data_IF_695983676972
#
_entry.id   IF_695983676972
#
_cell.length_a   1.000
_cell.length_b   1.000
_cell.length_c   1.000
_cell.angle_alpha   90.00
_cell.angle_beta   90.00
_cell.angle_gamma   90.00
#
_symmetry.space_group_name_H-M   'P 1'
#
loop_
_entity.id
_entity.type
_entity.pdbx_description
1 polymer ?
#
# COMPACT_ATOMS: atom_id res chain seq x y z
N UNK A 1 3.73 -13.23 7.86
CA UNK A 1 2.89 -12.38 8.38
C UNK A 1 2.92 -10.78 7.72
N UNK A 2 2.36 -10.54 7.70
CA UNK A 2 2.04 -9.07 6.50
C UNK A 2 2.99 -8.29 7.14
N UNK A 3 3.20 -7.82 8.28
CA UNK A 3 4.38 -6.91 9.11
C UNK A 3 5.99 -6.99 8.32
N UNK A 4 6.08 -8.52 8.15
CA UNK A 4 7.66 -8.31 7.83
C UNK A 4 7.78 -7.88 6.29
N UNK A 5 6.89 -7.89 5.29
CA UNK A 5 6.97 -6.93 4.30
C UNK A 5 7.11 -5.33 4.16
N UNK A 6 6.62 -5.05 5.44
CA UNK A 6 6.71 -3.38 5.43
C UNK A 6 7.93 -2.58 5.38
N UNK A 7 7.83 -2.12 4.57
CA UNK A 7 9.35 -1.10 5.03
C UNK A 7 9.53 0.04 5.61
N UNK A 8 8.56 0.41 5.40
CA UNK A 8 7.82 1.73 6.20
C UNK A 8 6.88 1.97 7.28
N UNK A 9 7.36 2.33 8.34
CA UNK A 9 5.78 2.78 9.43
C UNK A 9 5.64 4.20 9.78
N UNK A 10 4.55 4.25 9.58
CA UNK A 10 4.26 5.65 10.26
C UNK A 10 3.37 5.32 11.22
N UNK A 11 4.09 6.34 12.76
CA UNK A 11 3.47 6.06 13.93
C UNK A 11 2.89 7.30 14.16
N UNK A 12 1.73 7.58 14.30
CA UNK A 12 1.00 8.49 14.52
C UNK A 12 0.86 8.58 16.67
N UNK A 13 -0.05 7.76 16.39
CA UNK A 13 -0.63 7.66 17.94
C UNK A 13 -1.23 6.14 18.19
N UNK A 14 -1.11 5.75 19.40
CA UNK A 14 -1.16 4.07 20.02
C UNK A 14 -1.89 4.60 21.32
N UNK A 15 -2.93 3.40 21.98
CA UNK A 15 -3.38 3.58 22.75
C UNK A 15 -2.62 2.31 23.74
N UNK A 16 -1.98 1.08 22.76
CA UNK A 16 -1.94 0.03 23.35
C UNK A 16 -0.61 -0.47 23.61
N UNK A 17 -0.10 -0.69 24.28
CA UNK A 17 1.08 -0.99 25.11
C UNK A 17 2.59 -2.07 24.46
N UNK A 18 1.47 -3.03 23.72
CA UNK A 18 2.48 -3.75 22.72
C UNK A 18 3.15 -3.24 21.65
N UNK A 19 2.18 -2.02 21.09
CA UNK A 19 2.38 -1.62 19.70
C UNK A 19 3.63 -0.06 20.33
N UNK A 20 3.71 0.49 21.19
CA UNK A 20 4.01 1.39 21.95
C UNK A 20 5.57 0.67 22.17
N UNK A 21 5.75 -0.69 22.49
CA UNK A 21 6.87 -1.36 22.97
C UNK A 21 7.50 -1.46 21.51
N UNK A 22 6.78 -1.98 20.69
CA UNK A 22 7.42 -2.16 19.45
C UNK A 22 7.92 -1.29 18.21
N UNK A 23 7.29 -0.34 18.80
CA UNK A 23 7.21 1.13 17.96
C UNK A 23 9.02 2.06 18.74
N UNK A 24 9.12 2.01 19.67
CA UNK A 24 10.20 2.16 20.75
C UNK A 24 11.23 1.74 20.54
N UNK A 25 11.09 -0.17 20.30
CA UNK A 25 12.39 -0.90 20.12
C UNK A 25 12.62 -0.40 18.90
N UNK A 26 11.96 -0.93 17.59
CA UNK A 26 12.39 -0.32 16.21
C UNK A 26 12.77 1.04 15.81
N UNK A 27 12.52 1.99 16.46
CA UNK A 27 13.17 3.80 16.68
C UNK A 27 14.53 3.13 17.00
N UNK A 28 15.37 2.10 17.74
CA UNK A 28 16.59 2.23 18.40
C UNK A 28 16.83 2.80 19.38
N UNK A 29 17.94 2.90 19.99
CA UNK A 29 18.61 3.51 20.67
C UNK A 29 19.88 4.26 20.71
N UNK A 30 20.27 5.30 21.23
CA UNK A 30 21.58 6.20 21.05
C UNK A 30 22.26 5.87 22.64
N UNK A 31 23.61 5.84 22.41
CA UNK A 31 24.68 5.96 23.47
C UNK A 31 24.47 7.26 24.35
N UNK A 32 24.29 7.45 25.46
CA UNK A 32 24.66 8.70 25.94
C UNK A 32 25.63 8.36 27.26
N UNK A 33 26.52 9.26 27.46
CA UNK A 33 27.30 9.33 29.10
C UNK A 33 26.28 9.84 30.44
N UNK A 34 26.23 8.91 31.05
CA UNK A 34 25.58 8.98 32.66
C UNK A 34 26.75 9.83 33.25
N UNK A 35 26.39 11.30 33.73
CA UNK A 35 26.95 11.84 34.55
C UNK A 35 27.48 11.20 35.53
N UNK A 36 26.51 10.79 35.85
CA UNK A 36 26.41 10.25 38.15
C UNK A 36 26.70 8.69 37.53
N UNK A 37 26.61 8.05 37.18
CA UNK A 37 27.39 6.69 36.84
C UNK A 37 29.10 6.44 36.10
N UNK A 38 28.90 7.64 35.75
CA UNK A 38 30.29 7.96 34.84
C UNK A 38 30.27 6.27 34.03
N UNK A 39 29.50 6.77 33.05
CA UNK A 39 29.27 5.15 31.94
C UNK A 39 28.44 5.60 31.02
N UNK A 40 28.38 4.52 30.21
CA UNK A 40 27.93 5.28 29.01
C UNK A 40 26.65 4.27 28.95
N UNK A 41 25.75 4.39 28.98
CA UNK A 41 24.44 3.95 28.90
C UNK A 41 23.29 3.78 27.48
N UNK A 42 22.58 2.82 26.69
CA UNK A 42 21.37 3.01 26.00
C UNK A 42 20.39 3.40 25.94
N UNK A 43 20.29 4.74 26.00
CA UNK A 43 18.85 5.51 26.11
C UNK A 43 18.24 4.88 24.96
N UNK A 44 16.99 5.06 24.70
CA UNK A 44 15.74 4.48 23.89
C UNK A 44 15.85 5.72 23.35
N UNK A 45 15.45 6.00 21.83
CA UNK A 45 15.33 7.35 21.30
C UNK A 45 13.86 8.10 21.17
N UNK A 46 12.99 6.70 21.44
CA UNK A 46 11.60 6.76 21.64
C UNK A 46 10.91 6.12 22.65
N UNK A 47 11.44 6.44 23.69
CA UNK A 47 10.76 5.98 25.39
C UNK A 47 9.18 5.81 24.90
N UNK A 48 8.43 4.83 26.08
CA UNK A 48 6.93 4.29 25.33
C UNK A 48 6.11 5.25 25.90
N UNK A 49 6.95 6.75 27.21
CA UNK A 49 6.20 7.51 27.74
C UNK A 49 5.75 8.44 26.31
N UNK A 50 6.67 8.97 25.99
CA UNK A 50 7.09 9.73 24.97
C UNK A 50 5.99 9.24 23.59
N UNK A 51 6.45 8.00 23.22
CA UNK A 51 5.54 7.89 22.18
C UNK A 51 3.88 7.97 22.81
N UNK A 52 3.66 7.82 23.70
CA UNK A 52 2.38 8.07 24.27
C UNK A 52 1.48 9.07 24.77
N UNK A 53 2.58 10.38 24.64
CA UNK A 53 2.42 11.57 24.74
C UNK A 53 2.52 12.50 23.34
N UNK A 54 2.31 11.70 21.97
CA UNK A 54 2.71 12.38 20.92
C UNK A 54 1.34 13.47 20.95
N UNK A 55 1.65 14.75 20.61
CA UNK A 55 0.93 16.08 20.34
C UNK A 55 0.13 15.66 18.87
N UNK A 56 -0.89 16.59 18.83
CA UNK A 56 -1.46 16.76 17.29
C UNK A 56 -0.62 16.86 16.43
N UNK A 57 -0.43 16.47 15.30
CA UNK A 57 0.89 16.53 14.43
C UNK A 57 1.96 15.98 14.18
N UNK A 58 2.18 15.40 15.32
CA UNK A 58 3.18 14.97 15.33
C UNK A 58 3.36 13.61 14.86
N UNK A 59 4.42 13.16 14.39
CA UNK A 59 4.54 12.14 13.81
C UNK A 59 6.13 11.37 13.40
N UNK A 60 6.28 9.94 13.71
CA UNK A 60 7.45 9.54 13.74
C UNK A 60 7.32 8.21 12.22
N UNK A 61 8.06 8.70 11.69
CA UNK A 61 8.40 7.76 10.48
C UNK A 61 9.42 6.35 10.63
N UNK A 62 9.22 5.51 10.40
CA UNK A 62 10.59 4.38 10.98
C UNK A 62 10.11 3.86 9.00
N UNK A 63 11.74 4.09 8.71
CA UNK A 63 12.02 3.74 6.80
C UNK A 63 13.33 2.58 7.14
N UNK A 64 12.99 1.23 6.78
CA UNK A 64 14.46 0.41 6.64
C UNK A 64 14.97 1.08 6.16
N UNK A 65 16.59 0.81 6.82
CA UNK A 65 18.18 1.16 6.56
C UNK A 65 17.88 3.01 7.32
N UNK A 66 17.36 3.31 7.76
CA UNK A 66 17.12 4.86 7.57
C UNK A 66 17.26 4.91 9.19
N UNK A 67 17.32 6.55 9.96
CA UNK A 67 17.44 6.92 10.68
C UNK A 67 15.86 7.08 11.25
N UNK A 68 14.98 6.88 12.56
CA UNK A 68 13.88 7.35 12.67
C UNK A 68 13.79 8.75 12.32
N UNK A 69 12.83 9.42 11.43
CA UNK A 69 12.32 10.57 11.50
C UNK A 69 11.33 11.24 11.93
N UNK A 70 11.70 11.90 13.16
CA UNK A 70 10.11 12.59 13.91
C UNK A 70 10.24 14.04 13.45
N UNK A 71 8.39 14.19 12.73
CA UNK A 71 7.97 15.47 12.28
C UNK A 71 6.58 16.07 12.98
N UNK A 72 6.94 17.59 12.81
CA UNK A 72 5.53 17.70 13.03
C UNK A 72 5.29 18.61 12.03
N UNK A 73 3.90 17.99 11.76
CA UNK A 73 3.06 18.37 10.61
C UNK A 73 1.99 19.13 11.35
N UNK A 74 2.37 20.51 9.98
CA UNK A 74 0.87 21.45 10.54
C UNK A 74 -0.11 20.42 9.81
N UNK A 75 -1.05 22.04 10.92
CA UNK A 75 -2.44 21.60 10.82
C UNK A 75 -2.97 20.85 9.02
N UNK A 76 -4.31 20.73 8.29
CA UNK A 76 -4.26 20.63 7.13
C UNK A 76 -5.01 21.49 6.05
N UNK A 77 -5.46 22.67 7.29
CA UNK A 77 -6.27 23.66 7.20
C UNK A 77 -4.51 25.02 6.49
N UNK A 78 -3.40 24.44 7.31
CA UNK A 78 -2.46 25.38 6.52
C UNK A 78 -1.44 25.14 5.41
N UNK A 79 -2.33 23.76 4.65
CA UNK A 79 -1.65 23.54 3.70
C UNK A 79 -1.99 24.32 1.67
N UNK A 80 -1.40 24.63 1.01
CA UNK A 80 -2.34 25.78 0.40
C UNK A 80 -2.78 25.17 -0.53
N UNK A 81 -3.47 23.86 -1.01
CA UNK A 81 -4.20 23.04 -1.82
C UNK A 81 -5.10 23.56 -1.00
N UNK A 82 -5.27 23.98 0.18
CA UNK A 82 -6.60 24.39 0.92
C UNK A 82 -7.04 25.82 0.83
N UNK A 83 -6.01 26.35 0.63
CA UNK A 83 -6.50 27.92 0.94
C UNK A 83 -6.93 28.17 -0.69
N UNK A 84 -6.63 27.80 -2.00
CA UNK A 84 -7.09 27.81 -3.60
C UNK A 84 -8.40 26.97 -2.98
N UNK A 85 -9.30 27.25 -2.26
CA UNK A 85 -10.65 27.15 -2.79
C UNK A 85 -11.03 25.88 -3.45
N UNK A 86 -11.18 25.02 -2.30
CA UNK A 86 -11.59 23.59 -3.22
C UNK A 86 -13.37 23.67 -3.88
N UNK A 87 -13.75 24.80 -4.00
CA UNK A 87 -14.98 25.32 -4.23
C UNK A 87 -14.78 25.14 -5.79
N UNK A 88 -13.92 25.15 -6.22
CA UNK A 88 -13.88 24.97 -7.71
C UNK A 88 -13.72 23.76 -8.20
N UNK A 89 -14.51 22.95 -8.67
CA UNK A 89 -14.62 21.87 -9.93
C UNK A 89 -13.65 20.51 -9.47
N UNK A 90 -13.95 19.75 -8.09
CA UNK A 90 -13.50 18.41 -8.42
C UNK A 90 -14.45 17.98 -9.93
N UNK A 91 -13.81 18.61 -10.99
CA UNK A 91 -14.79 17.89 -12.14
C UNK A 91 -14.63 16.83 -12.00
N UNK A 92 -15.96 15.97 -11.43
CA UNK A 92 -16.41 14.83 -11.00
C UNK A 92 -15.48 14.32 -12.31
N UNK A 93 -14.57 13.49 -12.84
CA UNK A 93 -13.81 12.94 -13.54
C UNK A 93 -14.73 11.26 -13.51
N UNK A 94 -15.90 11.46 -14.21
CA UNK A 94 -16.37 10.27 -14.80
C UNK A 94 -15.19 9.20 -14.68
N UNK A 95 -15.63 8.27 -13.55
CA UNK A 95 -14.55 6.82 -13.64
C UNK A 95 -14.89 6.37 -15.17
N UNK A 96 -13.99 6.26 -15.29
CA UNK A 96 -13.72 5.25 -16.56
C UNK A 96 -14.61 3.94 -16.54
N UNK A 97 -15.63 4.03 -17.40
CA UNK A 97 -16.40 2.86 -16.78
C UNK A 97 -15.48 1.03 -16.88
N UNK A 98 -15.38 0.55 -16.27
CA UNK A 98 -14.11 -0.32 -15.55
C UNK A 98 -14.82 -1.59 -16.02
N UNK A 99 -14.50 -1.63 -17.36
CA UNK A 99 -14.87 -2.87 -18.16
C UNK A 99 -14.43 -4.37 -17.48
N UNK A 100 -15.07 -4.65 -16.58
CA UNK A 100 -14.61 -6.21 -16.37
C UNK A 100 -14.80 -7.03 -17.17
N UNK A 101 -13.16 -7.84 -17.26
CA UNK A 101 -12.83 -8.90 -18.18
C UNK A 101 -13.77 -10.39 -17.63
N UNK A 102 -14.62 -10.41 -17.79
CA UNK A 102 -15.21 -11.28 -17.20
C UNK A 102 -14.65 -13.16 -17.53
N UNK A 103 -13.96 -13.75 -17.02
CA UNK A 103 -13.69 -14.43 -17.65
C UNK A 103 -14.11 -15.74 -17.92
N UNK A 104 -14.86 -16.19 -16.86
CA UNK A 104 -16.35 -16.74 -17.24
C UNK A 104 -16.92 -16.87 -18.87
N UNK A 105 -17.22 -15.76 -18.91
CA UNK A 105 -17.71 -15.11 -20.76
C UNK A 105 -16.95 -15.93 -21.55
N UNK A 106 -15.66 -15.27 -20.98
CA UNK A 106 -14.82 -15.16 -22.68
C UNK A 106 -14.36 -17.01 -22.71
N UNK A 107 -14.35 -17.90 -21.57
CA UNK A 107 -14.03 -19.10 -21.48
C UNK A 107 -15.44 -20.03 -22.53
N UNK A 108 -16.29 -19.71 -21.91
CA UNK A 108 -17.79 -19.89 -22.53
C UNK A 108 -17.72 -19.84 -23.75
N UNK A 109 -17.58 -18.35 -24.46
CA UNK A 109 -17.35 -18.17 -25.93
C UNK A 109 -16.33 -19.10 -26.56
N UNK A 110 -15.40 -18.90 -25.61
CA UNK A 110 -14.18 -19.72 -27.01
C UNK A 110 -14.35 -21.43 -26.60
N UNK A 111 -14.95 -21.76 -26.01
CA UNK A 111 -15.24 -23.36 -25.58
C UNK A 111 -16.58 -23.59 -26.77
N UNK A 112 -17.05 -23.05 -27.06
CA UNK A 112 -18.55 -22.83 -27.79
C UNK A 112 -17.87 -22.66 -29.40
N UNK A 113 -17.15 -21.52 -29.34
CA UNK A 113 -16.57 -21.37 -30.92
C UNK A 113 -15.54 -22.59 -31.10
N UNK A 114 -14.94 -23.05 -30.97
CA UNK A 114 -14.14 -24.49 -30.47
C UNK A 114 -15.03 -25.69 -30.61
N UNK A 115 -15.81 -25.64 -30.25
CA UNK A 115 -16.95 -27.20 -30.61
C UNK A 115 -17.86 -26.67 -31.89
N UNK A 116 -17.88 -25.37 -32.27
CA UNK A 116 -18.47 -25.37 -33.48
C UNK A 116 -17.97 -25.24 -34.66
N UNK A 117 -16.58 -24.87 -34.99
CA UNK A 117 -15.07 -25.43 -35.58
C UNK A 117 -15.20 -26.65 -35.76
N UNK A 118 -15.04 -27.28 -34.65
CA UNK A 118 -14.65 -29.12 -34.53
C UNK A 118 -16.27 -29.59 -35.34
N UNK A 119 -17.49 -28.64 -35.46
CA UNK A 119 -18.80 -29.71 -35.93
C UNK A 119 -18.76 -29.69 -37.65
N UNK A 120 -17.97 -28.36 -38.00
CA UNK A 120 -18.06 -27.91 -39.90
C UNK A 120 -17.98 -29.56 -40.37
N UNK A 121 -18.96 -29.77 -41.30
CA UNK A 121 -18.52 -30.91 -42.22
C UNK A 121 -17.70 -30.71 -43.21
N UNK A 122 -16.39 -31.43 -43.35
CA UNK A 122 -15.44 -31.22 -44.24
C UNK A 122 -16.44 -31.24 -45.56
N UNK A 123 -16.92 -30.30 -46.69
CA UNK A 123 -16.99 -30.20 -48.10
C UNK A 123 -16.36 -31.10 -48.78
N UNK A 124 -16.82 -32.69 -48.78
CA UNK A 124 -16.85 -33.51 -49.98
C UNK A 124 -16.94 -33.15 -50.91
N UNK A 125 -16.16 -32.32 -51.81
CA UNK A 125 -16.01 -32.03 -53.10
C UNK A 125 -14.40 -32.25 -53.51
N UNK A 126 -14.81 -33.91 -54.14
CA UNK A 126 -13.91 -33.98 -55.19
C UNK A 126 -14.21 -35.90 -55.53
N UNK A 127 -15.59 -35.73 -56.50
CA UNK A 127 -15.70 -37.21 -56.85
C UNK A 127 -15.90 -36.64 -58.26
N UNK A 128 -15.75 -35.91 -59.19
CA UNK A 128 -15.53 -35.58 -60.50
C UNK A 128 -14.88 -36.86 -61.25
N UNK A 129 -15.83 -37.90 -61.61
CA UNK A 129 -15.22 -38.74 -62.27
C UNK A 129 -15.29 -38.80 -63.74
N UNK A 130 -13.76 -38.90 -64.48
CA UNK A 130 -13.91 -39.15 -65.58
C UNK A 130 -14.07 -40.21 -66.23
N UNK A 131 -14.80 -40.47 -66.52
CA UNK A 131 -15.13 -41.50 -67.36
C UNK A 131 -15.34 -40.79 -69.09
N UNK A 132 -14.43 -41.46 -69.81
CA UNK A 132 -14.56 -42.03 -70.91
C UNK A 132 -13.29 -41.60 -71.94
#
# INVERSE_FOLDING_TARGET
>A
TIKGNVMNTVYILSGSADTLKEISESAGSKREWNKDKKMYEDVKLFPVDRLRHFQLGEVLILAQRHNPYFVKLPGYDKYAFYANNLEDSFDYIEKPEVKYFDLYEDFMRKGAESLYNSYQPVDSEDEGLMLS
#
